data_IF_259076604575
#
_entry.id   IF_259076604575
#
_cell.length_a   1.000
_cell.length_b   1.000
_cell.length_c   1.000
_cell.angle_alpha   90.00
_cell.angle_beta   90.00
_cell.angle_gamma   90.00
#
_symmetry.space_group_name_H-M   'P 1'
#
loop_
_entity.id
_entity.type
_entity.pdbx_description
1 polymer ?
#
# COMPACT_ATOMS: atom_id res chain seq x y z
N UNK A 1 -27.89 29.72 -44.52
CA UNK A 1 -27.45 29.27 -43.25
C UNK A 1 -27.24 30.19 -42.47
N UNK A 2 -28.36 30.28 -41.59
CA UNK A 2 -28.49 31.13 -40.70
C UNK A 2 -27.42 31.63 -39.49
N UNK A 3 -26.52 32.75 -39.56
CA UNK A 3 -25.27 32.83 -38.32
C UNK A 3 -26.12 33.12 -37.14
N UNK A 4 -27.20 33.45 -37.03
CA UNK A 4 -27.69 32.84 -35.57
C UNK A 4 -27.71 31.55 -35.45
N UNK A 5 -28.33 30.51 -36.12
CA UNK A 5 -28.31 28.68 -35.38
C UNK A 5 -26.98 28.40 -35.45
N UNK A 6 -25.99 29.15 -35.93
CA UNK A 6 -24.50 28.25 -35.53
C UNK A 6 -24.15 29.47 -34.92
N UNK A 7 -24.18 30.55 -33.73
CA UNK A 7 -23.88 31.02 -32.87
C UNK A 7 -24.92 30.25 -31.53
N UNK A 8 -26.09 29.96 -31.90
CA UNK A 8 -26.82 29.20 -31.25
C UNK A 8 -26.07 28.03 -30.42
N UNK A 9 -25.32 27.26 -31.54
CA UNK A 9 -24.82 25.84 -31.60
C UNK A 9 -23.53 26.47 -30.89
N UNK A 10 -22.89 27.42 -31.20
CA UNK A 10 -21.41 27.62 -30.76
C UNK A 10 -21.41 28.22 -29.60
N UNK A 11 -22.51 28.70 -28.50
CA UNK A 11 -22.47 29.02 -27.34
C UNK A 11 -23.34 27.40 -26.62
N UNK A 12 -24.14 26.70 -27.02
CA UNK A 12 -24.61 25.76 -26.21
C UNK A 12 -23.34 24.97 -26.50
N UNK A 13 -22.07 24.32 -27.45
CA UNK A 13 -20.93 23.39 -26.75
C UNK A 13 -20.75 24.45 -26.06
N UNK A 14 -19.53 25.48 -26.17
CA UNK A 14 -19.17 26.16 -24.99
C UNK A 14 -19.91 25.92 -22.95
N UNK A 15 -21.54 25.99 -23.13
CA UNK A 15 -21.81 25.52 -22.12
C UNK A 15 -21.59 24.23 -21.65
N UNK A 16 -21.76 23.09 -22.31
CA UNK A 16 -21.83 21.66 -22.09
C UNK A 16 -20.23 21.41 -21.72
N UNK A 17 -18.80 22.24 -21.38
CA UNK A 17 -17.36 22.04 -20.99
C UNK A 17 -17.94 22.87 -19.52
N UNK A 18 -18.33 23.25 -18.74
CA UNK A 18 -18.25 23.47 -17.23
C UNK A 18 -18.69 22.62 -16.42
N UNK A 19 -18.71 21.21 -16.86
CA UNK A 19 -19.29 20.58 -15.72
C UNK A 19 -17.70 19.98 -15.06
N UNK A 20 -17.21 21.07 -14.38
CA UNK A 20 -16.08 20.03 -13.06
C UNK A 20 -17.53 19.69 -11.64
N UNK A 21 -17.25 18.45 -11.43
CA UNK A 21 -17.69 18.34 -10.50
C UNK A 21 -16.94 17.86 -9.26
N UNK A 22 -17.15 18.78 -8.23
CA UNK A 22 -17.01 18.56 -7.05
C UNK A 22 -18.35 18.73 -6.30
N UNK A 23 -17.60 17.50 -4.86
CA UNK A 23 -19.15 17.14 -4.26
C UNK A 23 -19.64 18.48 -3.78
N UNK A 24 -20.86 18.97 -3.70
CA UNK A 24 -21.28 19.34 -2.39
C UNK A 24 -20.89 21.13 -2.61
N UNK A 25 -20.33 21.52 -3.82
CA UNK A 25 -19.92 22.91 -3.90
C UNK A 25 -20.87 24.21 -3.96
N UNK A 26 -22.10 23.22 -4.57
CA UNK A 26 -23.19 24.08 -5.38
C UNK A 26 -24.41 24.61 -4.41
N UNK A 27 -24.47 23.25 -3.05
CA UNK A 27 -25.05 23.07 -2.15
C UNK A 27 -25.02 23.00 -0.96
N UNK A 28 -23.65 23.40 -0.78
CA UNK A 28 -23.15 23.98 0.78
C UNK A 28 -23.72 24.94 1.38
N UNK A 29 -24.44 25.22 2.75
CA UNK A 29 -24.69 26.58 2.94
C UNK A 29 -23.23 26.69 4.40
N UNK A 30 -22.45 25.89 4.89
CA UNK A 30 -21.06 26.65 5.07
C UNK A 30 -20.05 26.04 4.64
N UNK A 31 -18.63 26.42 4.87
CA UNK A 31 -17.58 26.00 4.30
C UNK A 31 -17.22 24.48 4.49
N UNK A 32 -17.67 23.93 6.22
CA UNK A 32 -17.42 22.79 6.41
C UNK A 32 -18.37 21.69 5.71
N UNK A 33 -19.42 21.78 4.52
CA UNK A 33 -20.15 21.46 3.98
C UNK A 33 -19.51 20.52 2.25
N UNK A 34 -18.91 21.56 2.67
CA UNK A 34 -18.14 21.42 1.16
C UNK A 34 -17.00 20.42 1.28
N UNK A 35 -17.69 19.05 -0.01
CA UNK A 35 -16.66 17.96 -0.23
C UNK A 35 -17.49 16.76 0.90
N UNK A 36 -18.61 17.00 1.55
CA UNK A 36 -19.07 16.08 2.03
C UNK A 36 -20.65 15.43 1.09
N UNK A 37 -20.86 14.28 1.05
CA UNK A 37 -21.56 13.67 0.34
C UNK A 37 -22.76 13.57 1.15
N UNK A 38 -24.02 14.12 0.63
CA UNK A 38 -25.54 14.13 0.98
C UNK A 38 -25.78 12.92 1.34
N UNK A 39 -26.62 12.73 2.91
CA UNK A 39 -27.47 11.29 3.50
C UNK A 39 -27.94 10.41 2.05
N UNK A 40 -28.91 11.37 1.21
CA UNK A 40 -29.28 11.11 0.28
C UNK A 40 -28.25 10.37 -1.07
N UNK A 41 -27.46 11.27 -0.84
CA UNK A 41 -26.16 10.63 -1.99
C UNK A 41 -25.67 9.11 -1.33
N UNK A 42 -25.11 9.32 -0.45
CA UNK A 42 -24.51 7.61 0.78
C UNK A 42 -25.57 6.69 0.63
N UNK A 43 -26.71 6.96 0.60
CA UNK A 43 -27.65 5.60 0.36
C UNK A 43 -28.35 5.11 -0.65
N UNK A 44 -27.49 5.71 -1.75
CA UNK A 44 -27.43 5.52 -3.17
C UNK A 44 -26.18 4.98 -3.79
N UNK A 45 -25.23 5.76 -3.39
CA UNK A 45 -23.87 4.78 -3.71
C UNK A 45 -23.48 4.15 -3.53
N UNK A 46 -24.35 3.04 -2.35
CA UNK A 46 -23.88 2.02 -1.91
C UNK A 46 -22.49 1.51 -1.67
N UNK A 47 -21.93 2.53 -0.88
CA UNK A 47 -19.97 2.54 -0.80
C UNK A 47 -19.43 1.48 -0.18
N UNK A 48 -19.47 0.21 -0.75
CA UNK A 48 -18.98 -0.70 -0.19
C UNK A 48 -17.52 -1.36 -1.33
N UNK A 49 -16.55 -2.21 -0.78
CA UNK A 49 -15.48 -2.74 -1.33
C UNK A 49 -16.40 -3.70 -1.94
N UNK A 50 -16.15 -3.86 -3.50
CA UNK A 50 -16.37 -5.11 -4.48
C UNK A 50 -16.18 -6.52 -3.60
N UNK A 51 -17.31 -7.37 -3.28
CA UNK A 51 -17.27 -8.42 -2.79
C UNK A 51 -16.72 -9.66 -4.02
N UNK A 52 -15.87 -10.26 -3.57
CA UNK A 52 -14.88 -11.39 -4.43
C UNK A 52 -16.14 -12.41 -4.20
N UNK A 53 -15.94 -12.55 -5.78
CA UNK A 53 -16.89 -13.86 -6.11
C UNK A 53 -16.08 -15.08 -5.58
N UNK A 54 -17.13 -15.99 -5.01
CA UNK A 54 -16.63 -17.29 -4.75
C UNK A 54 -16.19 -17.85 -5.47
N UNK A 55 -15.01 -18.46 -5.41
CA UNK A 55 -14.23 -19.35 -6.30
C UNK A 55 -13.96 -21.06 -5.58
N UNK A 56 -14.59 -21.97 -6.03
CA UNK A 56 -14.64 -22.89 -5.64
C UNK A 56 -13.04 -23.84 -5.39
N UNK A 57 -12.34 -24.79 -5.08
CA UNK A 57 -11.15 -25.17 -5.33
C UNK A 57 -11.26 -26.07 -6.71
N UNK A 58 -12.12 -26.91 -7.01
CA UNK A 58 -12.24 -27.94 -7.84
C UNK A 58 -12.48 -26.41 -9.22
N UNK A 59 -12.64 -25.45 -8.91
CA UNK A 59 -12.64 -24.46 -10.21
C UNK A 59 -11.39 -23.72 -10.69
N UNK A 60 -10.64 -23.61 -9.65
CA UNK A 60 -9.36 -23.65 -10.14
C UNK A 60 -8.24 -24.36 -10.62
N UNK A 61 -8.09 -24.42 -11.82
CA UNK A 61 -6.96 -25.06 -12.82
C UNK A 61 -5.43 -24.79 -12.46
N UNK A 62 -5.24 -23.91 -12.69
CA UNK A 62 -3.98 -24.07 -11.59
C UNK A 62 -3.85 -22.70 -11.04
N UNK A 63 -2.71 -22.15 -10.01
CA UNK A 63 -2.33 -21.53 -9.12
C UNK A 63 -1.18 -21.60 -8.68
N UNK A 64 -0.87 -20.00 -8.86
CA UNK A 64 0.53 -19.87 -8.54
C UNK A 64 0.58 -19.06 -7.26
N UNK A 65 1.22 -18.81 -6.11
CA UNK A 65 1.40 -17.80 -4.94
C UNK A 65 2.96 -16.87 -5.83
N UNK A 66 3.01 -15.93 -5.95
CA UNK A 66 3.83 -14.92 -5.92
C UNK A 66 4.20 -14.04 -4.26
N UNK A 67 5.40 -13.13 -4.49
CA UNK A 67 5.66 -12.48 -3.28
C UNK A 67 6.62 -11.52 -4.02
N UNK A 68 5.95 -10.07 -4.45
CA UNK A 68 6.12 -9.09 -5.17
C UNK A 68 6.60 -8.11 -4.28
N UNK A 69 7.84 -7.12 -4.55
CA UNK A 69 8.03 -6.18 -3.98
C UNK A 69 7.63 -4.43 -4.69
N UNK A 70 6.89 -3.91 -4.24
CA UNK A 70 6.52 -3.04 -4.93
C UNK A 70 7.31 -1.43 -4.40
N UNK A 71 8.39 -1.08 -5.63
CA UNK A 71 9.23 -0.13 -5.18
C UNK A 71 8.11 1.40 -5.13
N UNK A 72 8.60 1.99 -4.37
CA UNK A 72 7.91 3.21 -4.20
C UNK A 72 8.34 4.64 -5.04
N UNK A 73 9.54 4.15 -5.00
CA UNK A 73 10.22 5.51 -6.10
C UNK A 73 9.93 5.63 -7.18
N UNK A 74 9.39 4.22 -8.22
CA UNK A 74 8.76 4.28 -9.48
C UNK A 74 7.70 5.30 -9.57
N UNK A 75 7.52 6.02 -10.70
CA UNK A 75 6.27 7.17 -10.75
C UNK A 75 4.96 6.03 -10.79
N UNK A 76 4.64 4.92 -10.96
CA UNK A 76 3.75 3.76 -11.12
C UNK A 76 3.03 4.16 -9.72
N UNK A 77 3.78 3.68 -8.73
CA UNK A 77 3.47 3.47 -7.77
C UNK A 77 3.27 4.83 -6.94
N UNK A 78 3.58 6.06 -7.31
CA UNK A 78 3.02 7.58 -6.57
C UNK A 78 1.95 7.58 -5.55
N UNK A 79 0.86 6.40 -6.48
CA UNK A 79 -0.55 6.78 -5.50
C UNK A 79 -0.37 6.16 -4.19
N UNK A 80 0.57 4.71 -3.91
CA UNK A 80 0.88 4.34 -2.38
C UNK A 80 1.57 4.93 -1.88
N UNK A 81 2.26 6.19 -1.99
CA UNK A 81 3.45 7.11 -1.44
C UNK A 81 3.04 8.07 -0.87
N UNK A 82 2.36 8.88 -1.60
CA UNK A 82 2.06 10.35 -1.55
C UNK A 82 0.31 10.36 -0.65
N UNK A 83 0.54 11.34 -0.08
CA UNK A 83 1.28 11.80 0.46
C UNK A 83 2.11 11.60 1.56
N UNK A 84 3.54 12.43 1.66
CA UNK A 84 4.31 12.46 2.83
C UNK A 84 4.14 12.79 3.95
N UNK A 85 3.57 14.55 3.47
CA UNK A 85 3.25 15.45 4.64
C UNK A 85 2.13 15.15 5.65
N UNK A 86 2.18 14.89 7.29
CA UNK A 86 1.33 14.72 7.71
C UNK A 86 -0.02 16.07 8.17
N UNK A 87 0.20 17.25 7.42
CA UNK A 87 -0.53 18.47 7.49
C UNK A 87 -1.44 18.94 6.65
N UNK A 88 -1.97 17.50 5.69
CA UNK A 88 -2.72 17.30 4.42
C UNK A 88 -4.18 17.37 4.51
N UNK A 89 -4.54 17.29 5.86
CA UNK A 89 -5.96 16.99 6.33
C UNK A 89 -6.38 15.35 6.39
N UNK A 90 -7.29 15.12 6.86
CA UNK A 90 -7.81 13.69 7.30
C UNK A 90 -7.95 12.59 6.15
N UNK A 91 -8.64 13.38 4.95
CA UNK A 91 -8.77 12.93 3.80
C UNK A 91 -7.79 12.44 3.00
N UNK A 92 -6.49 12.84 2.88
CA UNK A 92 -5.40 12.76 2.69
C UNK A 92 -4.26 12.18 3.10
N UNK A 93 -4.19 10.71 3.54
CA UNK A 93 -3.35 9.79 3.58
C UNK A 93 -2.45 8.64 2.82
N UNK A 94 -1.06 8.50 3.03
CA UNK A 94 -0.49 7.46 2.82
C UNK A 94 -1.37 6.53 2.89
N UNK A 95 -0.74 5.27 2.24
CA UNK A 95 -1.33 3.70 2.61
C UNK A 95 -0.70 3.62 3.63
N UNK A 96 0.87 3.44 4.18
CA UNK A 96 1.77 3.56 5.39
C UNK A 96 0.88 4.09 6.44
N UNK A 97 0.23 5.74 6.61
CA UNK A 97 -0.28 5.85 7.73
C UNK A 97 -1.74 5.34 7.33
N UNK A 98 -2.15 5.27 6.42
CA UNK A 98 -3.58 4.32 6.91
C UNK A 98 -3.95 3.15 7.57
N UNK A 99 -2.76 2.25 7.53
CA UNK A 99 -2.72 0.89 7.84
C UNK A 99 -2.10 1.43 9.41
N UNK A 100 -1.47 2.29 9.73
CA UNK A 100 -0.45 2.60 11.01
C UNK A 100 -1.42 3.25 12.01
N UNK A 101 -2.23 4.32 11.51
CA UNK A 101 -3.84 4.83 12.13
C UNK A 101 -4.63 3.57 12.55
N UNK A 102 -5.22 2.97 11.27
CA UNK A 102 -6.21 1.79 11.80
C UNK A 102 -5.52 0.65 12.72
N UNK A 103 -4.17 0.24 12.59
CA UNK A 103 -3.51 -0.70 13.76
C UNK A 103 -3.97 0.03 15.08
N UNK A 104 -3.30 1.64 15.38
CA UNK A 104 -3.68 2.21 16.56
C UNK A 104 -4.66 2.28 17.21
N UNK A 105 -5.35 2.79 16.35
CA UNK A 105 -7.48 2.64 16.66
C UNK A 105 -8.10 1.36 17.21
N UNK A 106 -7.20 0.09 16.63
CA UNK A 106 -7.72 -0.81 17.38
C UNK A 106 -8.69 -1.39 15.76
N UNK A 107 -8.82 -0.85 14.93
CA UNK A 107 -9.41 -1.21 13.60
C UNK A 107 -8.69 -2.48 12.39
N UNK A 108 -7.18 -2.82 13.03
CA UNK A 108 -7.09 -3.90 12.23
C UNK A 108 -6.64 -4.27 13.39
N UNK A 109 -7.27 -5.55 13.96
CA UNK A 109 -6.81 -6.19 15.18
C UNK A 109 -6.04 -7.17 15.12
N UNK A 110 -5.37 -7.76 14.39
CA UNK A 110 -4.48 -8.51 13.98
C UNK A 110 -3.67 -8.44 12.82
N UNK A 111 -1.95 -8.23 13.10
CA UNK A 111 -0.62 -7.89 12.14
C UNK A 111 0.32 -9.20 12.34
N UNK A 112 1.10 -9.48 11.38
CA UNK A 112 1.60 -10.97 11.46
C UNK A 112 3.50 -10.48 11.74
N UNK A 113 4.30 -11.06 11.77
CA UNK A 113 5.72 -10.86 11.73
C UNK A 113 6.31 -11.50 10.11
N UNK A 114 5.41 -12.34 9.74
CA UNK A 114 5.90 -12.99 8.78
C UNK A 114 4.53 -13.13 7.11
N UNK A 115 5.13 -13.41 6.31
CA UNK A 115 4.32 -13.54 4.90
C UNK A 115 3.42 -14.53 5.32
N UNK A 116 2.98 -15.73 5.59
CA UNK A 116 2.59 -16.84 5.58
C UNK A 116 1.52 -16.69 7.11
N UNK A 117 1.28 -15.61 7.82
CA UNK A 117 0.90 -15.37 8.74
C UNK A 117 0.98 -16.38 10.03
N UNK A 118 1.64 -16.75 10.21
CA UNK A 118 1.91 -17.81 11.44
C UNK A 118 2.11 -17.16 12.73
N UNK A 119 2.98 -16.34 13.09
CA UNK A 119 2.84 -15.24 13.90
C UNK A 119 2.48 -13.95 14.17
N UNK A 120 1.40 -13.98 15.00
CA UNK A 120 0.89 -12.80 15.44
C UNK A 120 1.43 -11.74 16.19
N UNK A 121 1.08 -10.42 15.63
CA UNK A 121 2.49 -9.29 16.59
C UNK A 121 1.36 -8.57 16.76
N UNK A 122 1.02 -7.94 18.26
CA UNK A 122 1.04 -6.44 19.32
C UNK A 122 1.18 -5.32 18.33
N UNK A 123 1.25 -4.53 19.05
CA UNK A 123 1.39 -2.97 18.68
C UNK A 123 2.33 -2.74 19.26
N UNK A 124 2.42 -3.14 20.87
CA UNK A 124 3.47 -3.46 21.58
C UNK A 124 4.57 -4.24 21.24
N UNK A 125 4.70 -5.34 20.36
CA UNK A 125 5.54 -6.33 19.83
C UNK A 125 6.11 -5.46 18.72
N UNK A 126 5.62 -4.53 18.12
CA UNK A 126 5.81 -3.82 16.70
C UNK A 126 6.34 -2.72 17.03
N UNK A 127 6.56 -1.82 18.10
CA UNK A 127 7.14 -0.91 18.98
C UNK A 127 8.71 -0.40 18.61
N UNK A 128 9.62 -1.50 19.28
CA UNK A 128 11.13 -2.05 18.78
C UNK A 128 11.61 -1.74 17.30
N UNK A 129 10.07 -2.22 16.46
CA UNK A 129 10.37 -2.40 15.12
C UNK A 129 10.65 -1.00 14.20
N UNK A 130 9.56 -0.42 14.86
CA UNK A 130 9.13 1.02 14.71
C UNK A 130 9.75 2.48 15.12
N UNK A 131 10.35 2.16 16.57
CA UNK A 131 11.10 3.24 17.25
C UNK A 131 12.35 2.79 17.52
N UNK A 132 13.04 3.63 17.65
CA UNK A 132 14.22 3.38 18.18
C UNK A 132 14.49 4.80 19.50
N UNK A 133 15.10 4.40 20.23
CA UNK A 133 14.81 5.34 21.39
C UNK A 133 16.83 5.13 22.14
N UNK A 134 17.62 6.23 21.71
CA UNK A 134 19.16 5.87 21.97
C UNK A 134 19.25 6.91 23.23
N UNK A 135 20.06 6.16 24.20
CA UNK A 135 20.46 7.40 25.35
C UNK A 135 22.15 7.94 24.56
N UNK A 136 21.99 9.33 24.61
CA UNK A 136 23.22 9.96 23.99
C UNK A 136 24.55 9.07 25.48
N UNK A 137 25.30 9.82 25.04
CA UNK A 137 26.75 9.58 26.12
C UNK A 137 26.69 10.26 27.27
N UNK A 138 25.91 11.76 27.35
CA UNK A 138 25.85 12.27 28.30
C UNK A 138 24.71 11.93 29.02
N UNK A 139 24.03 11.18 28.85
CA UNK A 139 22.82 10.65 29.76
C UNK A 139 22.91 9.40 30.38
N UNK A 140 24.21 8.89 29.66
CA UNK A 140 24.80 7.71 30.22
C UNK A 140 25.30 8.01 31.47
N UNK A 141 26.39 9.58 31.33
CA UNK A 141 27.14 9.64 32.37
C UNK A 141 26.37 10.00 33.72
N UNK A 142 24.96 10.72 33.04
CA UNK A 142 23.85 11.48 33.78
C UNK A 142 23.37 10.49 35.03
N UNK A 143 22.99 9.10 34.30
CA UNK A 143 22.34 8.07 34.84
C UNK A 143 23.48 7.74 36.19
N UNK A 144 24.66 7.48 35.66
CA UNK A 144 25.84 6.92 35.96
C UNK A 144 26.00 7.88 37.46
N UNK A 145 25.90 9.02 37.68
CA UNK A 145 26.35 10.22 38.44
C UNK A 145 24.98 10.05 39.38
N UNK A 146 23.62 10.18 38.78
CA UNK A 146 22.81 9.66 39.61
C UNK A 146 22.41 8.51 40.36
N UNK A 147 22.86 7.56 40.01
CA UNK A 147 22.97 6.08 40.27
C UNK A 147 21.86 4.89 39.78
N UNK A 148 21.11 5.80 39.12
CA UNK A 148 19.90 5.22 38.34
C UNK A 148 20.55 4.13 37.12
N UNK A 149 19.92 2.91 37.05
CA UNK A 149 19.71 2.12 36.00
C UNK A 149 18.69 2.12 35.13
N UNK A 150 17.31 2.78 35.29
CA UNK A 150 16.29 2.96 35.07
C UNK A 150 16.43 3.89 33.90
N UNK A 151 16.25 3.84 32.34
CA UNK A 151 16.14 4.34 31.05
C UNK A 151 15.34 5.56 30.97
N UNK A 152 14.01 4.81 31.58
CA UNK A 152 12.95 6.08 31.35
C UNK A 152 13.03 7.51 32.29
N UNK A 153 14.03 7.26 33.68
CA UNK A 153 14.42 8.37 34.32
C UNK A 153 15.15 9.57 33.94
N UNK A 154 15.71 9.07 32.44
CA UNK A 154 16.99 9.95 31.69
C UNK A 154 16.46 11.14 31.17
N UNK A 155 16.39 12.39 31.26
CA UNK A 155 15.82 13.49 30.94
C UNK A 155 16.27 13.45 29.16
N UNK A 156 14.41 14.02 29.06
CA UNK A 156 14.09 14.05 27.26
C UNK A 156 15.32 14.36 26.65
N UNK A 157 15.97 15.52 27.10
CA UNK A 157 17.35 16.07 26.58
C UNK A 157 18.57 15.34 26.18
N UNK A 158 18.62 14.14 26.40
CA UNK A 158 19.63 13.00 26.33
C UNK A 158 19.30 11.66 25.87
N UNK A 159 17.76 11.66 25.10
CA UNK A 159 17.53 10.60 24.50
C UNK A 159 16.58 10.77 22.93
N UNK A 160 17.39 10.29 22.50
CA UNK A 160 17.50 10.48 20.61
C UNK A 160 16.32 9.28 20.29
N UNK A 161 14.99 10.23 19.93
CA UNK A 161 13.85 9.51 19.60
C UNK A 161 14.04 9.17 18.29
N UNK A 162 13.44 7.76 16.76
CA UNK A 162 13.72 8.05 16.07
C UNK A 162 12.50 7.19 15.33
N UNK A 163 11.82 7.53 15.01
CA UNK A 163 10.21 6.55 14.63
C UNK A 163 10.12 6.68 12.72
N UNK A 164 9.75 5.02 12.44
CA UNK A 164 9.53 5.18 11.01
C UNK A 164 8.05 5.77 10.84
N UNK A 165 8.48 6.74 9.53
CA UNK A 165 7.66 8.00 8.88
C UNK A 165 7.03 7.12 7.99
N UNK A 166 5.90 7.57 7.22
CA UNK A 166 5.94 7.62 5.83
C UNK A 166 6.76 7.79 5.12
N UNK A 167 7.54 9.15 5.15
CA UNK A 167 8.69 9.41 4.20
C UNK A 167 10.09 8.29 4.12
N UNK A 168 10.31 7.18 5.27
CA UNK A 168 10.91 6.00 5.23
C UNK A 168 10.82 5.11 4.96
N UNK A 169 9.45 4.69 4.27
CA UNK A 169 9.18 3.51 3.66
C UNK A 169 9.49 3.72 2.09
N UNK A 170 10.27 3.08 1.93
CA UNK A 170 10.54 2.53 0.41
C UNK A 170 9.87 1.03 -0.47
N UNK A 171 9.09 0.41 0.06
CA UNK A 171 8.46 -0.64 -0.75
C UNK A 171 7.85 -0.72 -0.04
N UNK A 172 6.69 -1.74 -0.73
CA UNK A 172 5.23 -2.55 0.13
C UNK A 172 5.85 -4.44 -0.77
N UNK A 173 6.09 -4.79 0.31
CA UNK A 173 5.84 -6.29 -0.30
C UNK A 173 4.11 -6.94 -0.13
N UNK A 174 4.22 -7.43 -1.21
CA UNK A 174 2.76 -8.29 -1.45
C UNK A 174 3.01 -9.41 -1.71
N UNK A 175 2.11 -10.31 -0.99
CA UNK A 175 1.97 -11.87 -1.21
C UNK A 175 0.95 -11.76 -2.09
N UNK A 176 0.77 -12.61 -3.23
CA UNK A 176 -0.36 -12.71 -3.70
C UNK A 176 -0.78 -13.70 -4.96
N UNK A 177 -1.81 -14.68 -5.28
CA UNK A 177 -2.01 -15.43 -5.59
C UNK A 177 -2.42 -15.21 -6.92
N UNK A 178 -1.78 -15.68 -7.93
CA UNK A 178 -2.34 -16.29 -9.22
C UNK A 178 -2.90 -17.05 -9.59
N UNK A 179 -4.39 -17.12 -10.04
CA UNK A 179 -5.28 -18.52 -10.37
C UNK A 179 -5.81 -18.20 -11.70
N UNK A 180 -6.31 -19.51 -11.59
CA UNK A 180 -7.14 -19.21 -13.31
C UNK A 180 -8.25 -20.24 -13.17
N UNK A 181 -9.25 -19.68 -12.94
CA UNK A 181 -11.08 -19.84 -13.02
C UNK A 181 -11.28 -20.46 -14.17
N UNK A 182 -11.81 -21.88 -14.21
CA UNK A 182 -12.15 -22.49 -15.06
C UNK A 182 -13.42 -21.90 -15.62
N UNK A 183 -14.25 -21.28 -14.98
CA UNK A 183 -15.63 -20.90 -14.79
C UNK A 183 -15.63 -19.40 -15.89
N UNK A 184 -14.71 -19.05 -15.41
CA UNK A 184 -14.70 -17.23 -16.13
C UNK A 184 -13.76 -17.66 -17.32
N UNK A 185 -12.79 -18.73 -16.71
CA UNK A 185 -11.76 -18.77 -18.55
C UNK A 185 -10.58 -17.86 -18.57
N UNK A 186 -10.39 -17.01 -17.12
CA UNK A 186 -10.08 -16.06 -17.18
C UNK A 186 -8.41 -16.41 -15.81
N UNK A 187 -7.62 -15.52 -16.23
CA UNK A 187 -6.37 -15.90 -14.99
C UNK A 187 -6.39 -14.44 -14.15
N UNK A 188 -7.15 -14.90 -13.18
CA UNK A 188 -6.82 -13.39 -11.80
C UNK A 188 -6.05 -13.91 -10.87
N UNK A 189 -5.72 -12.30 -10.33
CA UNK A 189 -4.79 -12.22 -9.44
C UNK A 189 -5.58 -11.60 -8.04
N UNK A 190 -4.83 -12.23 -7.23
CA UNK A 190 -6.15 -11.60 -5.98
C UNK A 190 -4.93 -11.68 -4.41
N UNK A 191 -4.90 -10.40 -4.10
CA UNK A 191 -3.45 -10.39 -3.03
C UNK A 191 -4.19 -11.10 -1.48
N UNK A 192 -2.88 -11.86 -0.79
CA UNK A 192 -3.46 -11.98 0.29
C UNK A 192 -2.98 -11.52 1.42
N UNK A 193 -2.01 -10.71 1.04
CA UNK A 193 -0.84 -9.81 2.39
C UNK A 193 -0.39 -8.74 1.98
N UNK A 194 -0.15 -7.62 2.77
CA UNK A 194 0.06 -7.03 2.23
C UNK A 194 1.15 -6.43 3.79
N UNK A 195 2.60 -5.51 3.43
CA UNK A 195 3.98 -5.18 4.39
C UNK A 195 4.01 -3.75 4.03
N UNK A 196 4.18 -2.75 4.47
CA UNK A 196 4.89 -1.90 4.43
C UNK A 196 6.72 -2.08 4.93
N UNK A 197 7.39 -2.09 3.87
CA UNK A 197 9.10 -2.16 4.09
C UNK A 197 9.71 -1.03 4.25
N UNK A 198 10.57 -0.68 5.05
CA UNK A 198 11.86 0.17 5.37
C UNK A 198 12.90 -0.45 6.06
N UNK A 199 13.87 0.62 5.18
CA UNK A 199 15.48 0.56 6.69
C UNK A 199 14.81 -0.04 7.65
N UNK A 200 16.23 -0.68 8.56
CA UNK A 200 15.80 -1.03 9.73
C UNK A 200 16.40 0.38 10.63
N UNK A 201 14.99 0.89 11.59
CA UNK A 201 15.14 2.25 12.28
C UNK A 201 17.14 2.60 12.79
N UNK A 202 17.56 0.97 13.24
CA UNK A 202 18.93 1.17 13.74
C UNK A 202 19.49 2.05 12.60
N UNK A 203 19.63 1.53 11.29
CA UNK A 203 20.46 1.89 10.74
C UNK A 203 20.00 2.91 9.20
N UNK A 204 18.72 3.65 9.61
CA UNK A 204 18.12 4.80 8.73
C UNK A 204 19.15 5.88 8.54
N UNK A 205 19.60 6.22 8.98
CA UNK A 205 21.17 7.51 9.27
C UNK A 205 22.46 6.89 8.29
N UNK A 206 22.48 5.48 8.43
CA UNK A 206 23.63 4.73 7.87
C UNK A 206 24.33 5.27 6.64
N UNK A 207 25.47 5.10 6.57
CA UNK A 207 25.84 5.93 4.88
C UNK A 207 26.34 4.29 4.12
N UNK A 208 25.79 3.19 4.49
CA UNK A 208 26.37 1.68 4.23
C UNK A 208 25.03 1.30 3.29
N UNK A 209 24.81 1.06 1.77
CA UNK A 209 23.83 0.57 1.35
C UNK A 209 23.45 -0.68 1.40
N UNK A 210 23.94 -1.43 2.15
CA UNK A 210 23.78 -2.98 2.34
C UNK A 210 22.72 -2.98 3.69
N UNK A 211 22.61 -1.90 4.82
CA UNK A 211 21.55 -1.67 5.82
C UNK A 211 20.52 -1.16 5.27
N UNK A 212 20.18 -0.60 4.13
CA UNK A 212 19.35 -0.11 3.35
C UNK A 212 18.42 -1.06 2.67
N UNK A 213 18.61 -2.21 2.82
CA UNK A 213 17.44 -3.10 2.19
C UNK A 213 16.19 -3.28 3.52
N UNK A 214 15.34 -2.92 2.01
CA UNK A 214 14.10 -2.56 2.81
C UNK A 214 13.38 -4.04 3.50
N UNK A 215 13.26 -4.20 4.73
CA UNK A 215 13.29 -5.63 5.27
C UNK A 215 11.17 -5.00 5.98
N UNK A 216 10.26 -6.24 5.22
CA UNK A 216 8.56 -5.79 5.92
C UNK A 216 8.85 -5.86 7.76
N UNK A 217 8.01 -4.40 7.55
CA UNK A 217 8.20 -4.27 9.13
C UNK A 217 7.02 -5.15 9.95
N UNK A 218 5.73 -5.26 9.24
CA UNK A 218 4.87 -5.99 9.73
C UNK A 218 3.85 -6.50 8.48
N UNK A 219 3.44 -7.40 8.54
CA UNK A 219 2.15 -7.84 7.39
C UNK A 219 0.79 -7.77 8.09
N UNK A 220 -0.19 -7.44 7.23
CA UNK A 220 -1.16 -7.20 7.01
C UNK A 220 -2.14 -8.29 6.45
N UNK A 221 -3.07 -9.20 6.35
CA UNK A 221 -3.95 -10.17 5.90
C UNK A 221 -5.16 -8.75 4.98
N UNK A 222 -4.93 -9.13 3.92
CA UNK A 222 -5.51 -8.12 2.83
C UNK A 222 -6.84 -8.00 2.65
N UNK A 223 -7.67 -9.47 2.66
CA UNK A 223 -9.21 -9.56 3.11
C UNK A 223 -9.83 -8.71 3.82
N UNK A 224 -9.23 -8.51 5.39
CA UNK A 224 -9.33 -8.26 6.39
C UNK A 224 -9.73 -6.71 6.51
N UNK A 225 -9.08 -5.56 5.54
CA UNK A 225 -8.48 -4.78 5.37
C UNK A 225 -9.54 -4.31 4.68
N UNK A 226 -10.02 -4.95 3.96
CA UNK A 226 -10.37 -3.92 2.27
C UNK A 226 -11.49 -3.65 2.72
N UNK A 227 -12.46 -2.69 3.37
CA UNK A 227 -13.33 -1.64 4.23
C UNK A 227 -12.98 -0.73 4.57
N UNK A 228 -11.82 -1.02 4.87
CA UNK A 228 -10.69 0.35 5.73
C UNK A 228 -9.83 0.89 4.50
N UNK A 229 -9.52 0.33 3.66
CA UNK A 229 -8.67 0.61 2.30
C UNK A 229 -9.52 0.89 0.96
N UNK A 230 -11.21 0.36 1.18
CA UNK A 230 -12.27 1.18 0.16
C UNK A 230 -12.70 2.68 0.20
N UNK A 231 -12.45 2.80 2.22
CA UNK A 231 -12.67 4.38 2.40
C UNK A 231 -11.52 5.36 2.25
N UNK A 232 -10.48 4.65 2.49
CA UNK A 232 -9.49 5.49 2.05
C UNK A 232 -9.03 5.50 0.86
N UNK A 233 -8.66 7.16 0.24
CA UNK A 233 -8.47 7.59 -1.19
C UNK A 233 -7.13 7.93 -1.24
N UNK A 234 -6.68 7.25 -2.33
CA UNK A 234 -5.38 7.37 -3.05
C UNK A 234 -5.16 9.00 -3.73
N UNK A 235 -3.62 9.00 -3.73
CA UNK A 235 -3.49 10.46 -4.65
C UNK A 235 -3.75 9.96 -6.09
N UNK A 236 -4.43 10.73 -6.53
CA UNK A 236 -4.33 10.73 -8.13
C UNK A 236 -3.69 12.03 -8.82
N UNK A 237 -2.77 12.04 -9.09
CA UNK A 237 -1.68 12.71 -9.91
C UNK A 237 -2.12 13.57 -11.38
N UNK A 238 -3.46 12.49 -12.25
CA UNK A 238 -4.02 13.19 -13.15
C UNK A 238 -5.54 13.93 -13.03
N UNK A 239 -6.31 13.75 -11.97
CA UNK A 239 -7.14 14.11 -11.28
C UNK A 239 -7.18 14.02 -9.99
N UNK A 240 -7.01 15.12 -8.88
CA UNK A 240 -7.37 15.40 -7.75
C UNK A 240 -8.97 15.52 -6.82
N UNK A 241 -9.65 15.96 -7.99
CA UNK A 241 -11.10 16.20 -7.78
C UNK A 241 -12.02 14.16 -7.59
N UNK A 242 -11.45 13.20 -8.23
CA UNK A 242 -11.37 12.20 -8.12
C UNK A 242 -10.57 11.00 -7.64
N UNK A 243 -10.34 10.93 -6.37
CA UNK A 243 -9.25 10.10 -6.33
C UNK A 243 -9.90 8.86 -5.85
N UNK A 244 -9.02 7.76 -6.23
CA UNK A 244 -9.18 6.31 -6.09
C UNK A 244 -9.22 5.95 -4.86
N UNK A 245 -9.74 4.53 -4.64
CA UNK A 245 -9.72 3.82 -3.21
C UNK A 245 -8.37 3.41 -3.26
N UNK A 246 -7.81 2.72 -1.94
CA UNK A 246 -6.49 1.96 -2.39
C UNK A 246 -6.86 0.47 -2.27
N UNK A 247 -8.29 0.25 -2.38
CA UNK A 247 -8.70 -1.38 -2.56
C UNK A 247 -9.03 -1.27 -4.21
N UNK A 248 -9.33 -0.47 -4.57
CA UNK A 248 -9.30 -0.39 -6.21
C UNK A 248 -8.01 -0.64 -6.89
N UNK A 249 -6.96 0.06 -6.34
CA UNK A 249 -5.83 0.07 -6.84
C UNK A 249 -5.20 -1.03 -6.72
N UNK A 250 -5.07 -1.50 -5.98
CA UNK A 250 -4.54 -2.62 -5.06
C UNK A 250 -5.49 -3.92 -6.27
N UNK A 251 -6.74 -4.47 -5.82
CA UNK A 251 -6.95 -5.15 -6.77
C UNK A 251 -7.25 -4.83 -8.48
N UNK A 252 -7.10 -3.73 -8.85
CA UNK A 252 -6.78 -3.59 -10.43
C UNK A 252 -5.32 -3.65 -10.35
N UNK A 253 -4.82 -4.11 -9.53
CA UNK A 253 -3.05 -4.26 -10.23
C UNK A 253 -2.34 -3.19 -10.49
N UNK A 254 -3.03 -1.59 -10.27
CA UNK A 254 -2.24 -0.49 -10.98
C UNK A 254 -0.95 -0.40 -10.28
N UNK A 255 0.03 -1.18 -9.98
CA UNK A 255 0.99 -1.27 -9.54
C UNK A 255 2.10 -1.59 -10.27
N UNK A 256 3.51 -1.05 -10.18
CA UNK A 256 4.39 -1.94 -10.47
C UNK A 256 4.98 -2.56 -9.02
N UNK A 257 5.77 -3.99 -9.94
CA UNK A 257 6.52 -5.09 -8.54
C UNK A 257 7.18 -5.69 -9.03
N UNK A 258 7.97 -6.24 -8.79
CA UNK A 258 9.76 -7.52 -8.67
C UNK A 258 9.03 -8.52 -8.20
N UNK A 259 8.93 -9.75 -8.54
CA UNK A 259 8.68 -10.82 -8.29
C UNK A 259 10.04 -11.48 -7.72
N UNK A 260 10.15 -11.05 -6.17
CA UNK A 260 11.59 -11.86 -5.12
C UNK A 260 11.66 -13.00 -5.11
N UNK A 261 10.43 -13.57 -4.69
CA UNK A 261 10.11 -14.83 -4.39
C UNK A 261 8.59 -15.52 -4.69
N UNK A 262 8.51 -16.62 -5.46
CA UNK A 262 7.82 -17.45 -5.84
C UNK A 262 7.54 -18.41 -5.05
N UNK A 263 6.03 -19.28 -5.24
CA UNK A 263 6.13 -20.55 -4.90
C UNK A 263 6.96 -21.89 -5.41
N UNK A 264 7.30 -22.44 -5.01
CA UNK A 264 8.03 -23.64 -4.97
C UNK A 264 8.68 -25.35 -4.73
N UNK A 265 8.81 -26.37 -4.98
CA UNK A 265 9.10 -27.59 -4.54
C UNK A 265 9.93 -27.15 -3.95
N UNK A 266 11.32 -26.05 -3.65
CA UNK A 266 11.82 -26.06 -2.98
C UNK A 266 12.47 -25.20 -1.72
N UNK A 267 10.78 -25.16 -1.34
CA UNK A 267 10.13 -24.29 0.27
C UNK A 267 10.11 -22.95 -0.30
N UNK A 268 9.79 -21.98 -1.37
CA UNK A 268 9.55 -21.14 -1.51
C UNK A 268 10.75 -20.07 -1.69
N UNK A 269 11.99 -20.67 -2.10
CA UNK A 269 13.38 -20.14 -2.41
C UNK A 269 13.25 -18.61 -2.94
N UNK A 270 13.92 -17.68 -2.06
CA UNK A 270 13.91 -16.61 -2.98
C UNK A 270 15.10 -16.46 -4.18
N UNK A 271 14.71 -15.05 -5.38
CA UNK A 271 15.41 -15.51 -6.29
C UNK A 271 16.85 -14.88 -6.05
N UNK A 272 17.00 -14.09 -4.89
CA UNK A 272 18.17 -14.12 -4.06
C UNK A 272 19.51 -14.74 -3.99
N UNK A 273 18.57 -16.44 -4.03
CA UNK A 273 19.60 -17.18 -3.46
C UNK A 273 19.73 -18.02 -4.15
N UNK A 274 19.46 -18.21 -5.61
CA UNK A 274 19.78 -19.10 -6.76
C UNK A 274 20.44 -18.37 -7.71
N UNK A 275 20.56 -16.79 -8.15
CA UNK A 275 20.71 -15.82 -8.98
C UNK A 275 21.56 -14.84 -8.06
N UNK A 276 23.27 -15.28 -8.30
CA UNK A 276 23.57 -14.77 -7.70
C UNK A 276 23.82 -12.97 -7.86
N UNK A 277 24.22 -12.42 -7.01
CA UNK A 277 24.22 -10.90 -6.59
C UNK A 277 24.36 -9.91 -7.24
N UNK A 278 23.59 -10.50 -8.76
CA UNK A 278 23.01 -9.45 -10.15
C UNK A 278 21.60 -8.79 -9.95
N UNK A 279 21.72 -7.53 -9.14
CA UNK A 279 20.43 -6.80 -9.78
C UNK A 279 19.46 -6.88 -10.79
N UNK A 280 20.59 -6.54 -11.61
CA UNK A 280 19.88 -6.98 -13.36
C UNK A 280 19.45 -8.67 -13.67
N UNK A 281 20.32 -9.78 -13.17
CA UNK A 281 20.22 -11.06 -13.32
C UNK A 281 18.68 -11.31 -12.59
N UNK A 282 18.41 -10.67 -11.43
CA UNK A 282 17.48 -11.09 -10.34
C UNK A 282 15.68 -10.25 -10.79
N UNK A 283 16.13 -8.99 -11.90
CA UNK A 283 15.25 -8.37 -12.46
C UNK A 283 14.98 -9.09 -13.67
N UNK A 284 15.82 -9.83 -14.61
CA UNK A 284 15.34 -10.74 -15.75
C UNK A 284 14.73 -12.07 -15.47
N UNK A 285 14.90 -12.77 -14.08
CA UNK A 285 14.55 -14.18 -13.57
C UNK A 285 13.09 -13.86 -12.83
N UNK A 286 12.68 -12.22 -12.21
CA UNK A 286 11.70 -11.68 -11.51
C UNK A 286 10.35 -11.39 -13.30
N UNK A 287 11.00 -10.99 -14.28
CA UNK A 287 10.77 -10.92 -15.90
C UNK A 287 10.02 -12.23 -16.08
N UNK A 288 10.94 -13.65 -16.17
CA UNK A 288 10.95 -14.20 -16.89
C UNK A 288 9.93 -15.45 -16.05
N UNK A 289 9.66 -15.58 -14.80
CA UNK A 289 8.18 -15.64 -13.90
C UNK A 289 7.15 -15.17 -14.60
N UNK A 290 7.00 -13.92 -14.52
CA UNK A 290 5.83 -12.57 -14.94
C UNK A 290 5.50 -13.52 -15.98
N UNK A 291 6.17 -13.75 -17.65
CA UNK A 291 5.91 -14.32 -18.24
C UNK A 291 5.85 -15.50 -18.75
N UNK A 292 6.30 -16.81 -17.57
CA UNK A 292 5.70 -17.79 -17.56
C UNK A 292 4.21 -17.92 -16.81
N UNK A 293 3.95 -17.21 -16.12
CA UNK A 293 2.44 -17.04 -15.63
C UNK A 293 1.71 -16.38 -16.85
N UNK A 294 1.76 -15.20 -17.59
CA UNK A 294 1.41 -15.03 -18.87
C UNK A 294 1.19 -16.00 -20.06
N UNK A 295 2.46 -16.54 -20.46
CA UNK A 295 2.12 -17.55 -21.14
C UNK A 295 1.64 -18.78 -21.02
N UNK A 296 1.36 -19.23 -19.58
CA UNK A 296 0.53 -20.55 -19.09
C UNK A 296 -1.01 -19.45 -19.45
N UNK A 297 -1.28 -18.50 -19.23
CA UNK A 297 -2.73 -17.49 -19.81
C UNK A 297 -3.15 -17.62 -21.34
N UNK A 298 -2.05 -17.48 -22.14
CA UNK A 298 -1.99 -17.48 -23.30
C UNK A 298 -2.18 -19.47 -24.03
N UNK A 299 -1.69 -20.24 -23.61
CA UNK A 299 -1.75 -21.43 -24.05
C UNK A 299 -3.01 -21.92 -23.68
N UNK A 300 -3.83 -21.61 -22.73
CA UNK A 300 -5.20 -21.86 -22.20
C UNK A 300 -6.11 -22.03 -23.62
N UNK A 301 -5.88 -20.53 -24.34
CA UNK A 301 -6.36 -19.22 -25.09
C UNK A 301 -6.07 -19.75 -26.80
N UNK A 302 -4.68 -20.70 -26.74
CA UNK A 302 -4.41 -21.17 -28.19
C UNK A 302 -4.92 -22.38 -28.55
N UNK A 303 -5.72 -23.08 -28.98
CA UNK A 303 -6.10 -24.46 -29.65
C UNK A 303 -5.75 -24.35 -30.92
#
# INVERSE_FOLDING_TARGET
MNLKSFLCIGIGVLAANTMFAQANILNAKIPEEIGMKTEAQLLLDNDKPLEYGYVGDRDILFSKMTWEKIVLNERANFPLYFPIEENLGDDRKSLYRVLLDNINNGSIPKVYADSYFTEERTMKDLAPTLKKEEIMDAGIEWMNQQGVTDQSLVPEEYVIRREIGAADISSYLVKGLWYFDKRQGELKYRILGIAPAAPDVNFIDSDDEANKEPIGLFWVFFPEIRDILHDAKAFNNKNSAVPLSFDHLLNSRRFSGVIYKEENVYGDREVKEYVAENALMQLLESERIKEKIRNFEQDMWSY
#
